data_IF_436181309492
#
_entry.id   IF_436181309492
#
_cell.length_a   1.000
_cell.length_b   1.000
_cell.length_c   1.000
_cell.angle_alpha   90.00
_cell.angle_beta   90.00
_cell.angle_gamma   90.00
#
_symmetry.space_group_name_H-M   'P 1'
#
loop_
_entity.id
_entity.type
_entity.pdbx_description
1 polymer ?
#
# COMPACT_ATOMS: atom_id res chain seq x y z
N UNK A 1 -2.47 6.36 12.61
CA UNK A 1 -1.97 6.28 11.48
C UNK A 1 -2.07 7.72 10.79
N UNK A 2 -1.58 8.06 10.17
CA UNK A 2 -1.99 9.54 9.79
C UNK A 2 -3.14 8.96 8.45
N UNK A 3 -4.46 10.15 9.05
CA UNK A 3 -5.90 9.80 8.02
C UNK A 3 -5.44 10.33 6.70
N UNK A 4 -4.54 10.36 6.11
CA UNK A 4 -4.37 11.12 5.04
C UNK A 4 -3.61 9.53 4.07
N UNK A 5 -2.92 9.00 4.67
CA UNK A 5 -2.65 7.10 4.72
C UNK A 5 -3.59 6.49 4.35
N UNK A 6 -4.53 6.65 5.25
CA UNK A 6 -6.00 5.24 5.52
C UNK A 6 -6.55 5.88 4.39
N UNK A 7 -7.05 6.84 3.79
CA UNK A 7 -7.92 7.33 3.25
C UNK A 7 -7.16 6.89 2.01
N UNK A 8 -6.08 7.21 1.16
CA UNK A 8 -5.18 6.53 0.10
C UNK A 8 -5.38 5.08 0.08
N UNK A 9 -4.91 4.54 1.32
CA UNK A 9 -5.08 3.10 1.36
C UNK A 9 -6.53 2.46 1.07
N UNK A 10 -7.73 2.96 1.45
CA UNK A 10 -8.98 2.36 0.94
C UNK A 10 -9.34 2.48 -0.43
N UNK A 11 -8.47 3.83 -0.86
CA UNK A 11 -8.59 4.53 -2.55
C UNK A 11 -8.09 3.08 -3.50
N UNK A 12 -6.96 2.50 -3.29
CA UNK A 12 -6.09 1.65 -3.63
C UNK A 12 -6.85 0.33 -3.55
N UNK A 13 -7.49 -0.26 -2.29
CA UNK A 13 -7.83 -1.08 -1.85
C UNK A 13 -9.47 -1.28 -2.87
N UNK A 14 -10.21 -0.28 -2.66
CA UNK A 14 -11.32 -0.19 -3.98
C UNK A 14 -10.86 -0.67 -5.14
N UNK A 15 -9.89 0.27 -5.82
CA UNK A 15 -9.37 -0.32 -7.35
C UNK A 15 -9.01 -1.26 -7.10
N UNK A 16 -8.13 -2.18 -6.56
CA UNK A 16 -7.99 -3.27 -6.34
C UNK A 16 -8.86 -4.56 -6.35
N UNK A 17 -9.92 -4.05 -5.36
CA UNK A 17 -11.48 -5.04 -6.00
C UNK A 17 -12.37 -4.29 -6.87
N UNK A 18 -12.04 -3.45 -8.02
CA UNK A 18 -12.46 -3.24 -8.93
C UNK A 18 -12.28 -4.38 -10.27
N UNK A 19 -11.05 -3.74 -10.34
CA UNK A 19 -9.83 -4.92 -10.90
C UNK A 19 -10.32 -6.20 -10.81
N UNK A 20 -10.01 -6.62 -9.53
CA UNK A 20 -10.63 -8.68 -9.53
C UNK A 20 -11.48 -8.73 -9.51
N UNK A 21 -12.92 -7.54 -9.45
CA UNK A 21 -14.59 -7.86 -10.09
C UNK A 21 -14.30 -8.11 -11.91
N UNK A 22 -13.61 -7.34 -12.67
CA UNK A 22 -13.50 -7.34 -13.92
C UNK A 22 -12.23 -8.66 -14.44
N UNK A 23 -12.43 -9.11 -13.61
CA UNK A 23 -10.67 -10.01 -14.09
C UNK A 23 -9.71 -9.86 -14.50
N UNK A 24 -9.19 -8.78 -14.12
CA UNK A 24 -7.97 -8.19 -14.50
C UNK A 24 -6.76 -8.65 -14.14
N UNK A 25 -5.94 -9.43 -14.80
CA UNK A 25 -4.94 -10.16 -14.74
C UNK A 25 -3.25 -8.88 -14.53
N UNK A 26 -2.85 -8.78 -13.48
CA UNK A 26 -2.48 -8.25 -13.15
C UNK A 26 -0.36 -8.35 -13.77
N UNK A 27 0.10 -7.19 -13.85
CA UNK A 27 1.15 -7.25 -14.94
C UNK A 27 2.30 -7.81 -13.20
N UNK A 28 3.60 -7.73 -13.94
CA UNK A 28 4.32 -8.16 -12.42
C UNK A 28 4.95 -6.76 -11.94
N UNK A 29 4.59 -5.90 -12.70
CA UNK A 29 4.93 -4.21 -12.13
C UNK A 29 3.71 -3.74 -11.94
N UNK A 30 2.62 -3.70 -12.29
CA UNK A 30 1.24 -3.36 -11.74
C UNK A 30 1.43 -4.00 -10.13
N UNK A 31 1.37 -5.05 -9.98
CA UNK A 31 1.01 -6.13 -9.04
C UNK A 31 2.30 -5.21 -7.73
N UNK A 32 4.02 -5.30 -8.27
CA UNK A 32 5.05 -4.54 -7.76
C UNK A 32 4.40 -3.53 -6.78
N UNK A 33 3.86 -2.26 -7.71
CA UNK A 33 3.87 -0.64 -7.40
C UNK A 33 2.57 -1.11 -6.16
N UNK A 34 1.62 -1.68 -6.87
CA UNK A 34 0.31 -2.02 -5.55
C UNK A 34 0.64 -2.37 -4.14
N UNK A 35 1.73 -3.40 -4.33
CA UNK A 35 2.23 -4.18 -2.51
C UNK A 35 3.53 -3.07 -2.40
N UNK A 36 4.38 -2.50 -2.98
CA UNK A 36 5.01 -1.11 -2.40
C UNK A 36 4.23 -0.40 -1.69
N UNK A 37 3.05 0.05 -2.72
CA UNK A 37 2.41 1.50 -2.22
C UNK A 37 1.65 1.02 -0.56
N UNK A 38 1.22 -0.53 -0.64
CA UNK A 38 0.19 -0.57 0.37
C UNK A 38 1.08 -0.74 1.96
N UNK A 39 2.42 -1.13 1.37
CA UNK A 39 3.67 -1.71 2.49
C UNK A 39 4.32 -0.41 2.88
N UNK A 40 4.12 0.73 1.78
CA UNK A 40 4.63 2.53 2.28
C UNK A 40 3.21 2.84 3.41
N UNK A 41 2.44 2.60 3.27
CA UNK A 41 0.90 3.22 3.51
C UNK A 41 0.48 2.42 4.86
N UNK A 42 1.01 1.26 5.03
CA UNK A 42 0.81 0.57 6.07
C UNK A 42 1.91 0.29 7.06
N UNK A 43 3.16 0.58 6.69
CA UNK A 43 4.47 1.01 6.87
C UNK A 43 4.24 2.11 8.23
N UNK A 44 4.06 2.16 9.79
CA UNK A 44 3.96 2.51 10.61
C UNK A 44 5.52 3.64 10.92
N UNK A 45 5.23 4.82 11.71
CA UNK A 45 6.48 5.57 11.95
C UNK A 45 7.33 5.05 12.49
N UNK A 46 8.03 3.74 11.63
CA UNK A 46 9.19 3.21 12.51
C UNK A 46 10.23 3.94 13.17
N UNK A 47 9.94 4.32 13.59
CA UNK A 47 11.27 5.27 14.79
C UNK A 47 12.10 4.48 14.48
N UNK A 48 13.02 4.38 13.74
CA UNK A 48 14.88 3.82 14.05
C UNK A 48 14.97 4.33 15.50
N UNK A 49 14.72 3.42 16.17
CA UNK A 49 15.68 3.32 17.32
C UNK A 49 17.21 3.72 16.92
N UNK A 50 17.37 5.10 16.91
CA UNK A 50 18.98 5.30 16.65
C UNK A 50 19.68 4.28 17.78
N UNK A 51 20.09 3.48 17.62
CA UNK A 51 21.03 2.62 18.65
C UNK A 51 22.48 4.01 18.68
N UNK A 52 22.33 4.44 19.87
CA UNK A 52 23.72 4.85 19.69
C UNK A 52 24.30 3.77 20.45
N UNK A 53 25.62 3.18 20.32
CA UNK A 53 27.17 2.68 20.40
C UNK A 53 28.32 3.64 19.94
#
# INVERSE_FOLDING_TARGET
MDKDKSELLKCLDSMALSLAEHDHEWSHEQRQAYESSVAYLTSGDCKETGSSV
#
